data_IF_256652161385
#
_entry.id   IF_256652161385
#
_cell.length_a   1.000
_cell.length_b   1.000
_cell.length_c   1.000
_cell.angle_alpha   90.00
_cell.angle_beta   90.00
_cell.angle_gamma   90.00
#
_symmetry.space_group_name_H-M   'P 1'
#
loop_
_entity.id
_entity.type
_entity.pdbx_description
1 polymer ?
#
# COMPACT_ATOMS: atom_id res chain seq x y z
N UNK A 1 14.03 25.05 17.84
CA UNK A 1 12.97 23.76 17.31
C UNK A 1 11.81 24.55 16.97
N UNK A 2 11.24 24.83 16.22
CA UNK A 2 9.57 24.89 15.47
C UNK A 2 9.00 23.97 16.39
N UNK A 3 7.66 23.52 16.53
CA UNK A 3 6.63 22.66 17.81
C UNK A 3 6.59 21.46 16.54
N UNK A 4 6.80 21.53 15.06
CA UNK A 4 5.96 20.57 14.29
C UNK A 4 7.80 19.68 14.05
N UNK A 5 9.27 20.31 14.49
CA UNK A 5 10.16 19.60 14.73
C UNK A 5 10.07 18.68 15.50
N UNK A 6 9.95 18.95 17.27
CA UNK A 6 9.43 18.44 18.41
C UNK A 6 8.11 17.13 18.06
N UNK A 7 7.68 17.45 17.31
CA UNK A 7 7.09 15.79 16.71
C UNK A 7 7.83 14.94 16.02
N UNK A 8 8.82 15.15 15.97
CA UNK A 8 9.75 13.92 15.38
C UNK A 8 11.19 13.44 16.00
N UNK A 9 10.92 13.70 16.90
CA UNK A 9 12.36 13.73 17.96
C UNK A 9 12.42 12.49 18.41
N UNK A 10 11.16 11.47 18.28
CA UNK A 10 11.16 10.14 18.60
C UNK A 10 11.30 9.25 17.53
N UNK A 11 10.82 9.83 16.15
CA UNK A 11 11.38 8.79 15.40
C UNK A 11 12.92 9.47 14.86
N UNK A 12 13.82 10.08 15.07
CA UNK A 12 15.10 10.67 15.27
C UNK A 12 15.67 9.64 15.94
N UNK A 13 15.61 9.63 17.19
CA UNK A 13 15.84 8.62 18.02
C UNK A 13 15.95 7.37 18.26
N UNK A 14 14.70 7.13 17.31
CA UNK A 14 14.70 5.49 17.15
C UNK A 14 15.64 5.25 16.27
N UNK A 15 15.78 5.91 14.91
CA UNK A 15 16.79 5.70 13.79
C UNK A 15 17.86 6.18 13.17
N UNK A 16 18.40 6.98 14.52
CA UNK A 16 19.43 7.78 14.43
C UNK A 16 19.48 9.13 13.41
N UNK A 17 20.50 10.10 13.83
CA UNK A 17 19.99 11.46 13.56
C UNK A 17 20.46 11.13 11.64
N UNK A 18 21.04 10.88 11.17
CA UNK A 18 22.00 10.38 9.83
C UNK A 18 20.79 9.22 8.83
N UNK A 19 20.39 8.66 9.51
CA UNK A 19 19.22 7.89 9.29
C UNK A 19 17.68 8.44 9.02
N UNK A 20 17.65 9.05 9.78
CA UNK A 20 16.72 10.05 10.03
C UNK A 20 16.37 11.30 8.81
N UNK A 21 17.73 11.42 8.01
CA UNK A 21 17.62 12.60 7.62
C UNK A 21 17.16 11.75 5.88
N UNK A 22 17.49 10.94 5.56
CA UNK A 22 17.16 9.99 4.62
C UNK A 22 15.80 9.85 4.66
N UNK A 23 15.28 9.82 5.90
CA UNK A 23 13.86 9.46 5.70
C UNK A 23 12.99 10.93 5.34
N UNK A 24 13.56 11.84 6.06
CA UNK A 24 13.20 13.47 5.41
C UNK A 24 13.39 13.55 4.27
N UNK A 25 14.57 12.86 3.18
CA UNK A 25 14.70 13.68 2.21
C UNK A 25 13.84 12.65 0.95
N UNK A 26 13.38 11.39 1.29
CA UNK A 26 12.66 10.39 0.68
C UNK A 26 11.10 11.29 -0.07
N UNK A 27 11.44 10.44 -0.82
CA UNK A 27 10.20 11.01 -2.25
C UNK A 27 9.59 9.28 -2.06
N UNK A 28 8.11 9.25 -1.36
CA UNK A 28 7.60 7.80 -1.51
C UNK A 28 6.47 8.21 -2.49
N UNK A 29 5.92 7.14 -3.30
CA UNK A 29 4.71 7.17 -4.27
C UNK A 29 3.73 6.00 -3.81
N UNK A 30 2.66 6.65 -3.22
CA UNK A 30 1.56 5.18 -2.77
C UNK A 30 0.66 5.64 -3.76
N UNK A 31 0.36 4.88 -4.43
CA UNK A 31 -1.08 4.24 -5.56
C UNK A 31 -1.87 3.45 -4.82
N UNK A 32 -3.68 4.14 -4.90
CA UNK A 32 -4.72 3.65 -4.03
C UNK A 32 -4.65 4.11 -2.91
N UNK A 33 -5.87 5.04 -2.36
CA UNK A 33 -5.33 5.95 -1.38
C UNK A 33 -7.30 4.81 -0.58
N UNK A 34 -6.85 3.97 -0.71
CA UNK A 34 -8.23 3.14 0.26
C UNK A 34 -7.72 2.47 0.96
N UNK A 35 -8.78 1.40 1.56
CA UNK A 35 -8.52 0.29 3.14
C UNK A 35 -7.08 0.34 3.60
N UNK A 36 -5.98 0.21 2.79
CA UNK A 36 -4.96 0.26 3.04
C UNK A 36 -3.92 0.91 2.90
N UNK A 37 -4.06 2.22 1.63
CA UNK A 37 -2.84 3.14 1.17
C UNK A 37 -3.32 4.65 1.99
N UNK A 38 -4.43 4.81 3.02
CA UNK A 38 -5.15 5.80 3.66
C UNK A 38 -3.88 5.42 5.11
N UNK A 39 -3.76 4.56 5.63
CA UNK A 39 -3.14 3.82 6.50
C UNK A 39 -1.46 3.99 6.49
N UNK A 40 -0.95 3.58 5.36
CA UNK A 40 0.33 4.08 4.56
C UNK A 40 0.19 5.67 4.38
N UNK A 41 0.02 6.37 3.69
CA UNK A 41 -0.04 7.59 4.05
C UNK A 41 0.01 8.41 4.89
N UNK A 42 -0.72 7.56 6.07
CA UNK A 42 -0.70 8.64 7.38
C UNK A 42 0.44 7.91 8.30
N UNK A 43 1.07 6.45 8.13
CA UNK A 43 2.30 6.47 8.77
C UNK A 43 3.30 6.72 8.60
N UNK A 44 3.51 7.07 6.77
CA UNK A 44 4.37 8.41 6.40
C UNK A 44 4.90 9.53 6.50
N UNK A 45 3.46 10.12 6.69
CA UNK A 45 3.47 11.05 7.25
C UNK A 45 4.31 11.36 8.86
N UNK A 46 3.49 10.54 9.82
CA UNK A 46 3.98 10.62 11.09
C UNK A 46 5.33 9.60 11.03
N UNK A 47 5.85 9.44 10.02
CA UNK A 47 7.60 9.40 10.30
C UNK A 47 8.66 10.34 9.95
N UNK A 48 7.85 11.32 9.79
CA UNK A 48 8.78 12.54 9.17
C UNK A 48 8.79 12.35 7.11
N UNK A 49 8.46 11.96 6.92
CA UNK A 49 8.88 11.24 5.39
C UNK A 49 8.49 12.93 4.34
N UNK A 50 9.53 13.17 3.66
CA UNK A 50 9.82 14.41 3.15
C UNK A 50 9.09 15.10 2.30
N UNK A 51 8.69 13.99 0.99
CA UNK A 51 7.71 14.08 -0.28
C UNK A 51 6.48 12.77 -0.27
N UNK A 52 5.89 13.04 -0.62
CA UNK A 52 4.60 11.90 -0.90
C UNK A 52 3.56 12.09 -1.91
N UNK A 53 3.79 11.76 -2.66
CA UNK A 53 3.17 11.37 -4.24
C UNK A 53 1.87 10.62 -3.59
N UNK A 54 0.34 10.85 -3.66
CA UNK A 54 -0.96 10.31 -3.48
C UNK A 54 -1.42 10.14 -4.79
N UNK A 55 -1.27 8.71 -5.51
CA UNK A 55 -2.21 8.64 -6.74
C UNK A 55 -3.62 7.81 -6.68
N UNK A 56 -5.11 8.24 -6.65
CA UNK A 56 -5.74 7.79 -6.64
C UNK A 56 -7.22 9.13 -7.47
N UNK A 57 -8.17 8.38 -7.54
CA UNK A 57 -9.67 9.07 -8.91
C UNK A 57 -10.78 8.80 -7.67
N UNK A 58 -11.10 8.41 -6.98
CA UNK A 58 -12.47 8.04 -6.18
C UNK A 58 -12.68 9.01 -5.02
N UNK A 59 -13.56 9.46 -4.77
CA UNK A 59 -14.60 9.80 -3.58
C UNK A 59 -14.65 9.52 -2.34
N UNK A 60 -14.74 9.60 -1.37
CA UNK A 60 -15.06 9.29 -0.23
C UNK A 60 -16.17 8.68 -0.13
N UNK A 61 -16.34 7.63 -0.04
CA UNK A 61 -17.99 7.03 -0.02
C UNK A 61 -18.53 6.62 1.27
N UNK A 62 -19.54 6.37 1.81
CA UNK A 62 -19.98 6.41 3.42
C UNK A 62 -19.69 4.70 3.41
N UNK A 63 -19.61 4.01 3.01
CA UNK A 63 -19.19 2.60 2.64
C UNK A 63 -17.90 2.03 3.40
N UNK A 64 -17.22 3.24 3.18
CA UNK A 64 -15.39 3.18 3.41
C UNK A 64 -15.12 3.53 4.93
N UNK A 65 -16.25 3.67 5.70
CA UNK A 65 -15.88 4.31 6.84
C UNK A 65 -15.34 3.53 7.62
N UNK A 66 -15.66 2.24 7.79
CA UNK A 66 -15.20 0.95 8.79
C UNK A 66 -13.45 0.37 8.29
N UNK A 67 -12.89 1.20 7.36
CA UNK A 67 -11.74 0.78 7.04
C UNK A 67 -10.63 2.10 6.88
N UNK A 68 -11.19 3.21 5.92
CA UNK A 68 -10.76 4.36 5.47
C UNK A 68 -9.99 4.94 6.63
N UNK A 69 -8.95 5.34 6.17
CA UNK A 69 -8.96 6.84 7.47
C UNK A 69 -9.56 8.22 7.20
N UNK A 70 -9.42 8.15 6.03
CA UNK A 70 -9.78 9.48 5.33
C UNK A 70 -11.67 9.73 5.48
N UNK A 71 -12.57 8.38 5.41
CA UNK A 71 -13.56 8.36 5.29
C UNK A 71 -14.05 8.68 7.27
N UNK A 72 -14.89 9.72 6.87
CA UNK A 72 -15.60 10.56 8.11
C UNK A 72 -16.61 10.83 7.36
N UNK A 73 -17.94 10.84 8.18
CA UNK A 73 -19.35 11.83 7.68
C UNK A 73 -19.40 13.12 6.71
N UNK A 74 -18.37 13.91 7.86
CA UNK A 74 -17.82 15.05 7.20
C UNK A 74 -17.04 14.97 6.02
N UNK A 75 -16.31 14.33 5.34
CA UNK A 75 -15.96 14.25 3.83
C UNK A 75 -16.19 13.21 3.41
N UNK A 76 -17.76 12.64 3.24
CA UNK A 76 -17.94 11.79 2.04
C UNK A 76 -18.58 12.88 1.15
N UNK A 77 -18.17 12.35 -0.32
CA UNK A 77 -18.07 12.67 -1.35
C UNK A 77 -17.25 13.68 -1.71
N UNK A 78 -16.31 13.81 -1.05
CA UNK A 78 -15.15 14.55 -1.27
C UNK A 78 -14.11 13.65 -1.63
N UNK A 79 -12.73 14.02 -2.56
CA UNK A 79 -11.74 13.50 -3.21
C UNK A 79 -10.77 13.18 -2.05
N UNK A 80 -10.74 11.60 -2.24
CA UNK A 80 -9.56 10.76 -1.03
C UNK A 80 -8.17 11.20 -1.35
N UNK A 81 -7.64 12.16 -2.33
CA UNK A 81 -6.05 12.48 -2.23
C UNK A 81 -6.07 13.63 -1.74
N UNK A 82 -7.60 14.61 -1.69
CA UNK A 82 -7.44 15.95 -1.48
C UNK A 82 -7.45 15.79 -0.02
N UNK A 83 -8.13 15.00 1.20
CA UNK A 83 -8.68 15.00 2.09
C UNK A 83 -7.29 14.05 2.92
N UNK A 84 -6.25 13.47 2.34
CA UNK A 84 -5.39 12.35 2.56
C UNK A 84 -3.90 13.80 2.95
N UNK A 85 -4.47 14.85 1.92
CA UNK A 85 -3.02 15.60 1.53
C UNK A 85 -3.13 16.79 2.80
N UNK A 86 -4.39 17.13 2.87
CA UNK A 86 -4.96 17.81 4.51
C UNK A 86 -4.42 17.54 5.70
N UNK A 87 -4.93 16.07 5.75
CA UNK A 87 -4.22 15.68 6.79
C UNK A 87 -3.01 15.48 6.86
N UNK A 88 -2.20 14.96 5.85
CA UNK A 88 -0.29 14.87 5.80
C UNK A 88 0.28 16.20 6.06
N UNK A 89 -0.57 17.82 5.67
CA UNK A 89 -0.18 18.45 6.11
C UNK A 89 -0.38 19.20 7.61
N UNK A 90 -1.19 18.41 8.28
CA UNK A 90 -1.64 18.87 9.56
C UNK A 90 -0.58 18.42 10.38
N UNK A 91 -0.72 17.27 9.80
CA UNK A 91 0.84 15.69 11.01
C UNK A 91 2.01 16.62 10.42
N UNK A 92 2.53 16.70 9.11
CA UNK A 92 3.79 17.12 8.90
C UNK A 92 3.83 17.98 7.96
N UNK A 93 3.84 19.55 8.36
CA UNK A 93 3.84 20.64 7.85
C UNK A 93 4.49 21.10 6.41
N UNK A 94 5.84 20.07 7.17
CA UNK A 94 7.01 20.31 5.88
C UNK A 94 6.77 19.56 4.57
N UNK A 95 6.19 18.68 5.20
CA UNK A 95 6.34 17.41 3.63
C UNK A 95 5.53 18.15 2.60
N UNK A 96 5.91 17.87 1.39
CA UNK A 96 5.76 18.23 0.02
C UNK A 96 4.76 16.90 -0.66
N UNK A 97 3.27 17.32 -0.69
CA UNK A 97 2.45 16.35 -0.96
C UNK A 97 2.25 16.70 -2.67
N UNK A 98 2.53 15.58 -3.46
CA UNK A 98 1.77 15.80 -4.93
C UNK A 98 0.57 15.12 -4.88
N UNK A 99 -0.01 15.42 -5.73
CA UNK A 99 -1.64 14.70 -5.97
C UNK A 99 -1.50 14.45 -7.31
N UNK A 100 -1.85 13.20 -8.07
CA UNK A 100 -2.39 12.64 -9.38
C UNK A 100 -3.71 12.04 -9.18
N UNK A 101 -4.51 12.52 -9.41
CA UNK A 101 -6.29 12.50 -9.54
C UNK A 101 -6.19 11.17 -10.91
N UNK A 102 -5.81 10.34 -11.21
CA UNK A 102 -6.05 9.33 -11.90
C UNK A 102 -5.87 7.99 -11.35
N UNK A 103 -6.37 7.06 -12.29
CA UNK A 103 -6.44 5.66 -12.00
C UNK A 103 -4.97 5.13 -12.89
N UNK A 104 -4.01 4.24 -12.30
CA UNK A 104 -2.92 3.91 -13.21
C UNK A 104 -3.27 3.11 -13.91
N UNK A 105 -3.03 3.60 -15.53
CA UNK A 105 -3.51 2.48 -16.64
C UNK A 105 -1.89 2.93 -17.64
N UNK A 106 -2.53 2.12 -18.59
CA UNK A 106 -1.22 1.79 -19.67
C UNK A 106 -1.13 3.37 -20.15
N UNK A 107 -1.90 3.88 -20.65
CA UNK A 107 -1.86 5.35 -21.08
C UNK A 107 -0.94 6.73 -20.25
N UNK A 108 -1.31 6.18 -18.60
CA UNK A 108 -0.20 7.44 -18.07
C UNK A 108 0.61 6.75 -17.08
N UNK A 109 0.52 4.80 -17.12
CA UNK A 109 1.89 4.53 -16.24
C UNK A 109 3.32 5.34 -16.29
N UNK A 110 3.58 6.09 -17.54
CA UNK A 110 5.06 6.13 -17.35
C UNK A 110 4.93 7.92 -16.79
N UNK A 111 3.57 8.30 -16.69
CA UNK A 111 3.75 9.78 -16.25
C UNK A 111 3.60 9.59 -14.87
N UNK A 112 2.73 8.68 -14.51
CA UNK A 112 2.74 8.56 -13.04
C UNK A 112 3.71 8.16 -12.48
N UNK A 113 4.64 6.75 -13.04
CA UNK A 113 5.70 6.47 -12.34
C UNK A 113 7.02 6.75 -12.38
N UNK A 114 7.54 7.12 -13.71
CA UNK A 114 8.91 8.05 -14.64
C UNK A 114 9.18 9.24 -13.41
N UNK A 115 9.07 9.15 -11.93
CA UNK A 115 9.60 10.05 -11.14
C UNK A 115 10.61 10.44 -9.95
N UNK A 116 11.24 10.58 -10.07
CA UNK A 116 12.73 10.19 -8.56
C UNK A 116 11.43 9.63 -6.90
N UNK A 117 11.11 8.44 -7.53
CA UNK A 117 10.70 7.97 -6.70
C UNK A 117 11.74 7.39 -5.96
N UNK A 118 12.14 6.76 -4.35
CA UNK A 118 13.01 6.28 -3.50
C UNK A 118 12.10 5.14 -3.60
N UNK A 119 10.65 5.04 -3.11
CA UNK A 119 9.86 3.90 -3.49
C UNK A 119 8.42 4.05 -3.94
N UNK A 120 8.14 2.93 -4.43
CA UNK A 120 6.49 2.68 -4.92
C UNK A 120 5.81 1.50 -3.66
N UNK A 121 4.66 2.35 -3.38
CA UNK A 121 3.69 1.63 -2.39
C UNK A 121 2.48 0.92 -3.05
N UNK A 122 2.26 0.22 -3.40
CA UNK A 122 1.55 0.05 -4.61
C UNK A 122 -0.03 -0.88 -3.72
N UNK A 123 -1.10 0.22 -3.11
CA UNK A 123 -2.13 -0.29 -2.64
C UNK A 123 -3.03 -0.43 -2.98
N UNK A 124 -3.58 -0.45 -4.91
CA UNK A 124 -4.77 -0.17 -5.37
C UNK A 124 -5.20 -2.02 -5.46
N UNK A 125 -6.53 -2.11 -5.57
CA UNK A 125 -6.68 -3.42 -5.97
C UNK A 125 -7.32 -3.93 -7.06
N UNK A 126 -7.03 -2.93 -8.51
CA UNK A 126 -6.96 -3.59 -9.80
C UNK A 126 -5.61 -4.30 -10.15
N UNK A 127 -5.99 -5.71 -10.46
CA UNK A 127 -5.01 -6.77 -10.44
C UNK A 127 -4.44 -6.02 -12.23
N UNK A 128 -4.84 -5.56 -12.91
CA UNK A 128 -4.22 -5.00 -14.36
C UNK A 128 -3.17 -3.78 -14.12
N UNK A 129 -3.62 -3.25 -13.23
CA UNK A 129 -2.80 -1.62 -12.36
C UNK A 129 -1.91 -2.31 -11.78
N UNK A 130 -1.82 -2.93 -10.87
CA UNK A 130 -0.77 -3.94 -10.24
C UNK A 130 0.28 -4.21 -10.82
N UNK A 131 -0.36 -5.79 -12.12
CA UNK A 131 0.36 -5.96 -12.64
C UNK A 131 1.42 -4.61 -13.56
N UNK A 132 0.72 -4.17 -14.38
CA UNK A 132 1.36 -2.92 -15.11
C UNK A 132 2.83 -2.12 -13.88
N UNK A 133 2.50 -2.25 -13.30
CA UNK A 133 3.41 -1.04 -11.77
C UNK A 133 4.38 -2.13 -11.54
N UNK A 134 4.25 -3.08 -10.70
CA UNK A 134 5.12 -4.21 -10.45
C UNK A 134 5.57 -4.85 -11.82
N UNK A 135 5.31 -4.92 -12.82
CA UNK A 135 6.22 -5.41 -14.20
C UNK A 135 7.32 -3.50 -14.80
N UNK A 136 6.67 -2.52 -14.81
CA UNK A 136 7.25 -1.89 -14.80
C UNK A 136 8.27 -1.47 -13.94
N UNK A 137 8.26 -1.19 -12.86
CA UNK A 137 8.83 -1.15 -11.72
C UNK A 137 10.11 -2.00 -11.50
N UNK A 138 9.64 -3.37 -12.10
CA UNK A 138 11.06 -4.25 -11.73
C UNK A 138 12.07 -4.07 -12.95
N UNK A 139 11.66 -3.75 -14.48
CA UNK A 139 12.08 -3.36 -15.12
C UNK A 139 12.97 -2.44 -15.25
N UNK A 140 12.39 -1.06 -14.75
CA UNK A 140 13.10 -0.05 -14.65
C UNK A 140 14.40 0.07 -13.32
N UNK A 141 14.33 -1.09 -12.15
CA UNK A 141 14.86 -1.05 -10.90
C UNK A 141 14.01 0.36 -9.93
N UNK A 142 13.02 0.64 -10.17
CA UNK A 142 12.39 1.34 -9.13
C UNK A 142 11.95 0.49 -7.73
N UNK A 143 12.45 0.55 -6.45
CA UNK A 143 11.72 0.26 -5.63
C UNK A 143 10.82 -0.23 -5.62
N UNK A 144 9.92 -1.57 -5.80
CA UNK A 144 8.48 -1.67 -5.25
C UNK A 144 7.70 -2.23 -4.30
N UNK A 145 6.54 -2.21 -3.21
CA UNK A 145 6.47 -2.77 -2.65
C UNK A 145 4.99 -3.23 -2.51
N UNK A 146 4.20 -4.35 -3.45
CA UNK A 146 2.79 -4.57 -3.63
C UNK A 146 1.62 -4.98 -2.22
N UNK A 147 0.87 -4.64 -2.09
CA UNK A 147 -0.29 -5.17 -1.12
C UNK A 147 -1.33 -6.05 -1.47
N UNK A 148 -1.50 -7.43 -0.98
CA UNK A 148 -2.18 -8.32 -1.17
C UNK A 148 -3.68 -7.87 -0.79
N UNK A 149 -4.49 -8.76 -0.86
CA UNK A 149 -5.69 -8.47 -0.45
C UNK A 149 -6.02 -8.68 1.50
N UNK A 150 -6.51 -7.72 1.85
CA UNK A 150 -6.93 -7.22 3.47
C UNK A 150 -8.38 -7.44 3.88
N UNK A 151 -9.21 -8.03 3.19
CA UNK A 151 -10.57 -8.25 3.23
C UNK A 151 -10.75 -9.79 3.54
N UNK A 152 -11.79 -10.31 4.05
CA UNK A 152 -12.33 -11.49 4.79
C UNK A 152 -11.24 -11.65 6.10
N UNK A 153 -10.77 -10.95 6.62
CA UNK A 153 -9.81 -11.22 7.49
C UNK A 153 -10.14 -10.56 9.15
N UNK A 154 -9.75 -11.16 9.93
CA UNK A 154 -9.65 -10.60 11.52
C UNK A 154 -8.92 -10.72 12.33
N UNK A 155 -7.43 -11.58 12.15
CA UNK A 155 -6.17 -11.45 12.74
C UNK A 155 -5.24 -10.60 12.28
N UNK A 156 -5.09 -9.28 12.59
CA UNK A 156 -3.72 -8.72 12.35
C UNK A 156 -2.16 -9.48 12.47
N UNK A 157 -2.33 -10.34 13.63
CA UNK A 157 -1.03 -11.24 13.81
C UNK A 157 -0.01 -11.84 12.56
N UNK A 158 -1.11 -12.49 11.92
CA UNK A 158 -1.08 -12.83 10.60
C UNK A 158 -0.54 -11.97 9.53
N UNK A 159 -0.53 -10.98 9.77
CA UNK A 159 0.08 -9.94 8.42
C UNK A 159 1.45 -10.00 8.37
N UNK A 160 2.06 -10.25 7.27
CA UNK A 160 3.56 -10.47 6.91
C UNK A 160 4.28 -9.95 5.33
N UNK A 161 5.34 -9.91 5.49
CA UNK A 161 6.25 -9.88 4.37
C UNK A 161 6.49 -10.92 3.92
N UNK A 162 6.25 -11.32 2.37
CA UNK A 162 6.58 -12.60 2.05
C UNK A 162 7.40 -11.49 0.43
N UNK A 163 8.23 -13.07 -0.53
CA UNK A 163 7.89 -12.73 -1.70
C UNK A 163 6.88 -13.08 -2.67
N UNK A 164 6.24 -12.07 -3.59
CA UNK A 164 4.98 -12.17 -4.34
C UNK A 164 4.81 -13.53 -4.73
N UNK A 165 5.50 -14.29 -5.18
CA UNK A 165 5.84 -15.92 -5.75
C UNK A 165 5.59 -16.49 -4.47
N UNK A 166 5.49 -16.41 -3.30
CA UNK A 166 5.50 -17.36 -2.05
C UNK A 166 4.14 -17.22 -1.60
N UNK A 167 3.73 -15.90 -1.57
CA UNK A 167 2.41 -15.88 -1.18
C UNK A 167 1.10 -16.62 -1.44
N UNK A 168 0.19 -16.87 -0.02
CA UNK A 168 -0.18 -18.44 -0.12
C UNK A 168 -2.01 -17.65 0.39
N UNK A 169 -2.82 -18.58 0.38
CA UNK A 169 -4.11 -18.00 0.79
C UNK A 169 -4.81 -16.48 0.56
N UNK A 170 -4.04 -15.63 -0.60
CA UNK A 170 -4.30 -14.46 -1.17
C UNK A 170 -5.24 -14.33 -2.18
N UNK A 171 -6.01 -14.51 -2.68
CA UNK A 171 -6.31 -14.67 -4.30
C UNK A 171 -6.52 -13.57 -5.06
N UNK A 172 -6.37 -12.39 -4.27
CA UNK A 172 -5.34 -10.94 -5.31
C UNK A 172 -4.05 -11.35 -5.81
N UNK A 173 -3.23 -11.40 -4.50
CA UNK A 173 -1.77 -11.55 -5.12
C UNK A 173 -1.86 -13.16 -6.18
N UNK A 174 -2.66 -13.97 -5.83
CA UNK A 174 -2.46 -15.35 -6.74
C UNK A 174 -2.77 -15.08 -8.00
N UNK A 175 -4.04 -14.25 -8.49
CA UNK A 175 -4.26 -14.01 -9.47
C UNK A 175 -3.59 -12.81 -10.14
N UNK A 176 -2.60 -11.55 -9.69
CA UNK A 176 -1.86 -10.97 -10.08
C UNK A 176 -0.41 -11.92 -10.07
N UNK A 177 0.12 -12.85 -9.21
CA UNK A 177 1.49 -13.74 -9.97
C UNK A 177 0.51 -14.53 -11.22
N UNK A 178 -0.52 -15.03 -11.41
CA UNK A 178 -0.78 -15.51 -12.68
C UNK A 178 -0.78 -14.46 -13.85
N UNK A 179 -1.28 -13.31 -13.78
CA UNK A 179 -1.15 -12.44 -14.90
C UNK A 179 0.41 -11.93 -14.95
N UNK A 180 1.34 -11.84 -13.88
CA UNK A 180 2.50 -11.34 -14.28
C UNK A 180 3.32 -12.76 -14.94
N UNK A 181 3.04 -13.51 -14.65
CA UNK A 181 3.88 -15.34 -15.58
C UNK A 181 2.67 -15.02 -16.73
N UNK A 182 1.63 -14.86 -17.21
CA UNK A 182 1.24 -15.18 -18.33
C UNK A 182 1.80 -14.06 -19.48
N UNK A 183 1.72 -12.74 -18.76
CA UNK A 183 1.60 -11.11 -19.45
C UNK A 183 3.01 -10.55 -19.79
N UNK A 184 3.74 -10.99 -18.09
CA UNK A 184 5.21 -9.69 -18.37
C UNK A 184 6.28 -10.51 -18.01
N UNK A 185 6.37 -11.86 -18.40
CA UNK A 185 7.41 -12.62 -18.63
C UNK A 185 8.08 -13.06 -17.27
N UNK A 186 7.31 -13.05 -16.38
CA UNK A 186 7.77 -13.77 -14.78
C UNK A 186 7.97 -15.73 -15.12
N UNK A 187 9.05 -15.64 -14.21
CA UNK A 187 9.02 -17.18 -14.09
C UNK A 187 8.19 -18.08 -13.88
N UNK A 188 7.76 -18.75 -14.74
CA UNK A 188 6.68 -19.84 -15.01
C UNK A 188 7.35 -21.13 -13.71
N UNK A 189 8.28 -21.06 -13.33
CA UNK A 189 9.01 -21.93 -12.39
C UNK A 189 8.60 -21.49 -10.84
N UNK A 190 7.66 -22.38 -9.73
CA UNK A 190 7.12 -22.01 -8.48
C UNK A 190 7.67 -21.71 -8.15
N UNK A 191 9.20 -22.77 -8.01
CA UNK A 191 10.35 -22.11 -6.91
C UNK A 191 11.17 -20.77 -7.19
N UNK A 192 11.30 -20.44 -8.10
CA UNK A 192 11.94 -19.06 -8.55
C UNK A 192 10.44 -17.78 -7.45
N UNK A 193 11.84 -17.06 -6.97
CA UNK A 193 11.48 -15.74 -6.54
C UNK A 193 10.84 -14.50 -7.32
N UNK A 194 10.02 -13.18 -7.37
CA UNK A 194 10.24 -12.55 -8.53
C UNK A 194 10.51 -11.62 -7.60
N UNK A 195 11.52 -11.73 -6.83
CA UNK A 195 11.75 -10.37 -5.58
C UNK A 195 11.12 -9.47 -5.74
N UNK A 196 10.07 -9.31 -5.71
CA UNK A 196 8.82 -8.69 -5.20
C UNK A 196 7.97 -8.70 -4.01
N UNK A 197 8.15 -7.81 -3.15
CA UNK A 197 7.96 -8.01 -1.53
C UNK A 197 6.48 -7.71 -1.86
N UNK A 198 5.85 -8.89 -0.79
CA UNK A 198 4.48 -8.04 -0.36
C UNK A 198 4.28 -8.69 0.64
N UNK A 199 2.91 -7.90 0.99
CA UNK A 199 2.28 -7.68 2.25
C UNK A 199 1.35 -8.41 1.89
N UNK A 200 0.90 -9.38 2.85
CA UNK A 200 -0.07 -10.26 2.22
C UNK A 200 -0.22 -11.11 4.45
N UNK A 201 -1.49 -11.96 4.65
CA UNK A 201 -1.94 -12.44 5.47
C UNK A 201 -1.08 -14.02 5.52
N UNK A 202 -1.72 -14.51 6.24
CA UNK A 202 -1.41 -16.28 5.95
C UNK A 202 -3.20 -16.74 6.79
N UNK A 203 -4.19 -15.75 7.38
CA UNK A 203 -5.30 -16.16 7.74
C UNK A 203 -5.66 -16.62 6.33
N UNK A 204 -6.82 -17.72 6.92
CA UNK A 204 -7.65 -18.35 5.76
C UNK A 204 -8.86 -17.00 6.02
N UNK A 205 -9.22 -17.06 4.41
CA UNK A 205 -10.51 -16.11 4.00
C UNK A 205 -11.99 -16.28 5.00
N UNK A 206 -12.36 -15.36 5.29
CA UNK A 206 -14.03 -15.82 6.13
C UNK A 206 -15.18 -15.20 4.54
N UNK A 207 -15.63 -15.98 4.71
CA UNK A 207 -16.78 -15.56 3.49
C UNK A 207 -18.62 -15.16 3.97
N UNK A 208 -19.16 -14.13 3.92
CA UNK A 208 -20.18 -14.10 3.99
C UNK A 208 -21.03 -15.40 3.37
N UNK A 209 -21.96 -15.58 4.22
CA UNK A 209 -23.27 -16.78 3.83
C UNK A 209 -24.52 -15.70 3.57
N UNK A 210 -25.31 -16.31 2.55
CA UNK A 210 -26.73 -15.69 2.19
C UNK A 210 -27.71 -15.74 3.16
N UNK A 211 -27.51 -16.42 4.51
CA UNK A 211 -28.07 -16.40 5.42
C UNK A 211 -27.65 -15.19 6.29
N UNK A 212 -26.61 -14.37 6.35
CA UNK A 212 -26.38 -13.40 7.42
C UNK A 212 -25.17 -14.29 7.93
N UNK A 213 -24.40 -15.43 8.12
CA UNK A 213 -23.49 -15.63 9.01
C UNK A 213 -22.01 -15.93 7.75
N UNK A 214 -21.17 -16.16 8.36
CA UNK A 214 -19.61 -16.23 7.89
C UNK A 214 -18.85 -17.63 7.93
N UNK A 215 -18.39 -17.95 6.94
CA UNK A 215 -17.84 -19.80 7.21
C UNK A 215 -16.36 -19.36 6.23
N UNK A 216 -15.67 -20.24 6.52
CA UNK A 216 -14.16 -20.42 5.38
C UNK A 216 -14.47 -20.87 3.93
N UNK A 217 -15.91 -21.87 4.16
CA UNK A 217 -16.24 -22.34 2.79
C UNK A 217 -16.80 -21.31 1.58
N UNK A 218 -16.53 -20.91 0.45
CA UNK A 218 -17.63 -19.88 -0.27
C UNK A 218 -18.57 -20.31 -0.58
N UNK A 219 -19.46 -19.95 -0.60
CA UNK A 219 -20.80 -19.95 -1.27
C UNK A 219 -20.74 -19.90 -2.94
N UNK A 220 -21.58 -21.12 -2.83
CA UNK A 220 -21.75 -21.30 -4.53
C UNK A 220 -22.22 -19.74 -5.18
N UNK A 221 -23.39 -19.13 -4.52
CA UNK A 221 -23.96 -18.50 -5.27
C UNK A 221 -22.95 -16.73 -5.60
N UNK A 222 -21.48 -17.03 -4.74
CA UNK A 222 -20.37 -16.31 -4.66
C UNK A 222 -19.18 -16.41 -5.66
N UNK A 223 -19.43 -17.68 -6.30
CA UNK A 223 -18.50 -18.13 -7.28
C UNK A 223 -18.30 -17.70 -8.28
N UNK A 224 -19.31 -16.99 -8.88
CA UNK A 224 -19.12 -15.86 -10.37
C UNK A 224 -19.05 -14.49 -10.18
N UNK A 225 -19.36 -14.19 -8.78
CA UNK A 225 -19.35 -12.54 -8.43
C UNK A 225 -17.79 -12.27 -8.48
N UNK A 226 -17.16 -10.83 -8.68
CA UNK A 226 -16.15 -9.90 -8.98
C UNK A 226 -16.12 -9.78 -7.21
N UNK A 227 -15.34 -10.43 -6.36
CA UNK A 227 -14.86 -10.61 -5.09
C UNK A 227 -14.77 -8.89 -4.17
N UNK A 228 -14.99 -8.17 -4.57
CA UNK A 228 -14.58 -6.50 -4.64
C UNK A 228 -14.87 -6.25 -3.15
N UNK A 229 -14.22 -5.04 -2.59
CA UNK A 229 -14.32 -4.66 -1.20
C UNK A 229 -15.46 -4.36 -1.12
N UNK A 230 -16.21 -4.08 -1.57
CA UNK A 230 -17.50 -3.15 -2.00
C UNK A 230 -18.88 -4.38 -1.63
N UNK A 231 -18.39 -5.55 -1.85
CA UNK A 231 -19.72 -6.38 -2.89
C UNK A 231 -18.81 -8.04 -1.84
N UNK A 232 -18.18 -8.40 -1.63
CA UNK A 232 -17.57 -10.03 -1.46
C UNK A 232 -17.00 -9.71 -0.14
N UNK A 233 -15.94 -9.13 0.33
CA UNK A 233 -15.16 -9.72 1.68
C UNK A 233 -15.83 -8.36 2.63
N UNK A 234 -15.92 -9.24 3.69
CA UNK A 234 -15.96 -7.80 4.68
C UNK A 234 -14.09 -7.37 5.34
N UNK A 235 -14.33 -6.36 5.99
CA UNK A 235 -13.06 -5.58 6.17
C UNK A 235 -13.01 -4.74 7.69
N UNK A 236 -11.73 -4.45 7.90
CA UNK A 236 -11.68 -4.13 9.31
C UNK A 236 -10.69 -3.59 9.70
N UNK A 237 -10.47 -2.17 10.21
CA UNK A 237 -9.41 -0.71 10.30
C UNK A 237 -8.30 -1.51 11.09
N UNK A 238 -8.17 -1.82 11.83
CA UNK A 238 -6.98 -2.60 12.25
C UNK A 238 -6.31 -4.08 11.65
N UNK A 239 -7.03 -4.37 10.69
CA UNK A 239 -6.12 -5.58 9.54
C UNK A 239 -5.79 -4.52 8.58
N UNK A 240 -6.51 -3.91 7.63
CA UNK A 240 -6.20 -3.03 6.63
C UNK A 240 -5.12 -1.51 7.33
N UNK A 241 -5.17 -1.32 8.42
CA UNK A 241 -3.78 -0.35 8.86
C UNK A 241 -2.44 -1.21 9.61
N UNK A 242 -2.76 -2.58 10.26
CA UNK A 242 -1.76 -3.48 10.04
C UNK A 242 -0.76 -3.47 8.92
N UNK A 243 -1.86 -3.87 7.35
CA UNK A 243 -1.16 -4.01 6.07
C UNK A 243 -0.22 -2.85 5.86
N UNK A 244 -0.48 -1.23 5.62
CA UNK A 244 -0.21 -0.32 5.72
C UNK A 244 1.10 -0.23 6.37
N UNK A 245 0.74 -0.41 8.34
CA UNK A 245 2.20 0.32 9.10
C UNK A 245 3.65 -0.94 8.77
N UNK A 246 3.00 -2.12 8.49
CA UNK A 246 4.07 -3.38 7.63
C UNK A 246 4.72 -2.84 6.85
N UNK A 247 3.97 -2.06 5.75
CA UNK A 247 4.48 -1.73 4.53
C UNK A 247 5.56 -0.50 4.47
N UNK A 248 5.40 0.63 5.39
CA UNK A 248 5.53 1.85 5.52
C UNK A 248 6.84 1.43 6.71
N UNK A 249 6.94 0.38 7.50
CA UNK A 249 7.86 -0.09 7.91
C UNK A 249 9.22 -0.49 7.19
N UNK A 250 8.88 -1.87 6.61
CA UNK A 250 9.62 -1.90 5.43
C UNK A 250 9.92 -0.93 4.30
N UNK A 251 9.38 -0.27 4.16
CA UNK A 251 10.14 0.97 3.59
C UNK A 251 10.76 1.99 3.71
N UNK A 252 10.83 2.60 4.68
CA UNK A 252 11.40 2.70 5.59
C UNK A 252 12.65 2.19 6.20
N UNK A 253 12.55 1.21 6.82
CA UNK A 253 14.20 0.31 6.91
C UNK A 253 14.83 0.03 5.43
N UNK A 254 14.43 0.13 3.93
CA UNK A 254 15.12 -0.01 3.12
C UNK A 254 15.39 1.23 2.43
N UNK A 255 14.99 2.49 2.45
CA UNK A 255 15.46 3.58 2.49
C UNK A 255 16.56 3.71 3.25
N UNK A 256 16.85 3.41 4.98
CA UNK A 256 17.94 3.87 5.49
C UNK A 256 18.77 2.57 5.35
N UNK A 257 18.50 1.67 5.27
CA UNK A 257 19.80 0.65 4.67
C UNK A 257 20.51 0.87 3.46
N UNK A 258 19.94 1.60 2.30
CA UNK A 258 20.13 2.26 1.31
C UNK A 258 21.33 3.50 1.37
N UNK A 259 21.14 3.99 2.20
CA UNK A 259 21.45 5.31 2.59
C UNK A 259 23.09 4.96 3.18
N UNK A 260 22.77 4.21 4.84
CA UNK A 260 23.82 3.63 4.88
C UNK A 260 25.11 2.91 4.19
N UNK A 261 24.36 2.15 3.61
CA UNK A 261 25.25 1.60 2.24
C UNK A 261 26.37 2.19 1.68
N UNK A 262 25.82 3.49 0.53
CA UNK A 262 25.94 4.88 0.44
C UNK A 262 27.31 5.88 1.13
N UNK A 263 26.98 5.87 2.35
CA UNK A 263 28.01 6.27 3.29
C UNK A 263 29.29 5.77 4.05
N UNK A 264 28.74 4.20 3.48
CA UNK A 264 30.24 3.46 4.10
C UNK A 264 30.69 3.02 2.61
N UNK A 265 30.42 2.97 1.16
CA UNK A 265 31.37 3.55 0.10
C UNK A 265 31.87 4.71 -0.25
N UNK A 266 32.17 5.65 0.40
CA UNK A 266 32.54 6.84 0.71
C UNK A 266 33.70 6.68 1.47
#
# INVERSE_FOLDING_TARGET
>A
MTQAQQGFDGVERLYGADSYKAIRKAHICVVGIGGVGTWVAEALARSGVGQITLIDMDDVAASNINRQLVALLSTVDQVKIEVMADRIKDINPSCQVNLIEEFVGENNLEACLNRDYDYVIDACDSIKAKAMMVSWCKHRRVPIITIGGAGGQRDPSKVKIVDLAMTKVDPLAAKLRSVLRSQYGFSKNLKSRFRIECVCSSEQLHYPQPDGSVDWAKSANVAGAKMDCSRGFGAVSFVTGTFGFIAVARVLDKIVAKHQRLENEK
#
